data_IF_689565148938
#
_entry.id   IF_689565148938
#
_cell.length_a   1.000
_cell.length_b   1.000
_cell.length_c   1.000
_cell.angle_alpha   90.00
_cell.angle_beta   90.00
_cell.angle_gamma   90.00
#
_symmetry.space_group_name_H-M   'P 1'
#
loop_
_entity.id
_entity.type
_entity.pdbx_description
1 polymer ?
#
# COMPACT_ATOMS: atom_id res chain seq x y z
N UNK A 1 -3.09 14.54 13.86
CA UNK A 1 -2.41 13.68 12.90
C UNK A 1 -2.92 14.16 11.82
N UNK A 2 -2.63 14.70 10.94
CA UNK A 2 -2.72 15.25 9.45
C UNK A 2 -2.35 14.21 8.56
N UNK A 3 -3.44 13.79 7.82
CA UNK A 3 -3.28 13.19 6.94
C UNK A 3 -3.91 14.20 5.80
N UNK A 4 -2.48 14.29 5.08
CA UNK A 4 -2.94 14.55 3.56
C UNK A 4 -2.77 13.34 2.63
N UNK A 5 -4.14 13.13 2.51
CA UNK A 5 -4.45 12.17 1.55
C UNK A 5 -4.13 12.52 -0.01
N UNK A 6 -3.26 12.28 -1.23
CA UNK A 6 -3.53 12.82 -2.94
C UNK A 6 -4.28 11.53 -3.41
N UNK A 7 -5.28 11.55 -3.75
CA UNK A 7 -5.63 9.91 -4.28
C UNK A 7 -5.59 10.54 -5.66
N UNK A 8 -4.86 9.92 -6.65
CA UNK A 8 -4.52 9.99 -8.09
C UNK A 8 -5.59 8.60 -8.57
N UNK A 9 -6.26 8.72 -9.18
CA UNK A 9 -7.00 7.61 -10.26
C UNK A 9 -6.59 7.83 -11.56
N UNK A 10 -6.17 6.54 -12.09
CA UNK A 10 -6.00 6.97 -13.08
C UNK A 10 -6.92 6.15 -14.19
N UNK A 11 -7.75 6.26 -14.85
CA UNK A 11 -8.53 5.43 -15.82
C UNK A 11 -8.00 5.38 -17.10
N UNK A 12 -8.16 3.81 -17.41
CA UNK A 12 -7.46 2.92 -18.38
C UNK A 12 -7.37 3.61 -19.95
N UNK A 13 -6.64 3.76 -20.40
CA UNK A 13 -6.46 4.44 -21.68
C UNK A 13 -5.57 2.72 -22.90
N UNK A 14 -7.37 2.02 -23.31
CA UNK A 14 -6.83 1.27 -24.62
C UNK A 14 -5.66 1.32 -25.25
N UNK A 15 -4.52 1.64 -25.67
CA UNK A 15 -3.83 1.75 -26.91
C UNK A 15 -3.75 0.43 -27.30
N UNK A 16 -4.03 0.20 -28.60
CA UNK A 16 -4.03 -0.41 -29.36
C UNK A 16 -2.14 -0.33 -30.09
N UNK A 17 -1.96 -1.47 -29.70
CA UNK A 17 -0.26 -1.85 -29.88
C UNK A 17 -0.21 -2.15 -31.35
N UNK A 18 0.40 -1.53 -32.11
CA UNK A 18 1.74 -1.61 -33.01
C UNK A 18 3.10 -1.33 -32.78
N UNK A 19 3.65 -2.33 -32.38
CA UNK A 19 5.32 -2.07 -32.18
C UNK A 19 5.93 -1.60 -33.42
N UNK A 20 6.37 -0.63 -33.49
CA UNK A 20 7.61 0.06 -33.96
C UNK A 20 9.24 -0.52 -33.79
N UNK A 21 9.98 -1.37 -34.81
CA UNK A 21 11.40 -1.70 -34.94
C UNK A 21 12.23 -0.66 -33.95
N UNK A 22 13.63 -0.90 -33.18
CA UNK A 22 13.71 -0.15 -32.29
C UNK A 22 14.67 1.06 -33.23
N UNK A 23 13.99 2.13 -32.70
CA UNK A 23 14.76 3.49 -33.41
C UNK A 23 15.77 3.58 -32.72
N UNK A 24 16.64 4.55 -32.68
CA UNK A 24 18.15 5.15 -31.98
C UNK A 24 17.26 6.18 -31.17
N UNK A 25 18.66 6.43 -30.27
CA UNK A 25 18.54 7.49 -28.96
C UNK A 25 19.16 8.86 -30.10
N UNK A 26 17.96 9.24 -29.82
CA UNK A 26 18.08 10.23 -30.81
C UNK A 26 17.44 11.18 -29.89
N UNK A 27 17.98 12.49 -29.48
CA UNK A 27 18.04 13.81 -28.53
C UNK A 27 16.99 13.79 -28.35
N UNK A 28 16.61 13.61 -26.82
CA UNK A 28 15.54 13.68 -26.46
C UNK A 28 15.52 15.42 -25.90
N UNK A 29 14.79 15.84 -27.17
CA UNK A 29 14.70 17.31 -26.81
C UNK A 29 13.90 17.76 -25.63
N UNK A 30 14.16 18.42 -24.41
CA UNK A 30 12.77 18.57 -23.60
C UNK A 30 12.08 18.81 -23.96
N UNK A 31 11.18 18.48 -23.85
CA UNK A 31 9.53 19.11 -24.43
C UNK A 31 9.22 20.18 -23.51
N UNK A 32 9.36 20.88 -23.78
CA UNK A 32 9.13 22.08 -22.64
C UNK A 32 7.05 21.82 -21.98
N UNK A 33 7.73 21.03 -20.71
CA UNK A 33 6.39 20.49 -19.90
C UNK A 33 5.48 21.68 -19.43
N UNK A 34 5.74 23.06 -20.00
CA UNK A 34 4.69 23.77 -19.57
C UNK A 34 3.23 23.60 -20.60
N UNK A 35 3.30 22.93 -21.47
CA UNK A 35 1.64 23.04 -22.15
C UNK A 35 1.06 21.87 -21.90
N UNK A 36 1.71 20.77 -21.01
CA UNK A 36 1.32 19.46 -20.90
C UNK A 36 0.79 19.28 -19.19
N UNK A 37 0.76 20.36 -18.77
CA UNK A 37 0.34 20.24 -17.18
C UNK A 37 -0.58 21.71 -17.01
N UNK A 38 -1.92 21.30 -17.14
CA UNK A 38 -3.02 22.58 -16.73
C UNK A 38 -3.24 22.46 -14.90
N UNK A 39 -2.45 23.44 -14.08
CA UNK A 39 -2.92 23.37 -12.80
C UNK A 39 -3.95 24.12 -12.81
N UNK A 40 -5.32 24.20 -12.30
CA UNK A 40 -6.87 24.54 -11.97
C UNK A 40 -6.88 24.92 -10.62
N UNK A 41 -5.82 24.77 -9.61
CA UNK A 41 -5.35 25.12 -8.49
C UNK A 41 -4.35 26.30 -8.04
N UNK A 42 -4.55 26.51 -6.57
CA UNK A 42 -3.34 27.81 -6.77
C UNK A 42 -2.22 27.58 -6.95
N UNK A 43 -1.69 28.31 -7.01
CA UNK A 43 -0.08 27.96 -7.48
C UNK A 43 0.99 27.48 -6.87
N UNK A 44 0.62 27.22 -5.03
CA UNK A 44 1.65 26.85 -3.99
C UNK A 44 0.59 25.43 -3.45
N UNK A 45 -0.17 24.48 -4.00
CA UNK A 45 -1.22 23.51 -2.88
C UNK A 45 0.18 23.33 -1.79
N UNK A 46 -0.48 22.95 -0.62
CA UNK A 46 -0.25 22.36 0.77
C UNK A 46 0.84 21.41 0.21
N UNK A 47 0.24 20.71 -0.83
CA UNK A 47 0.87 19.52 -0.52
C UNK A 47 2.40 19.68 -1.51
N UNK A 48 2.62 20.49 -2.27
CA UNK A 48 3.78 20.95 -2.48
C UNK A 48 5.36 21.79 -1.68
N UNK A 49 4.04 22.44 -0.54
CA UNK A 49 5.02 23.00 0.60
C UNK A 49 5.29 21.76 1.65
N UNK A 50 4.64 20.73 1.29
CA UNK A 50 5.43 19.48 2.50
C UNK A 50 6.09 19.04 1.89
N UNK A 51 6.03 18.50 0.18
CA UNK A 51 7.36 18.06 -0.06
C UNK A 51 8.54 18.38 -0.26
N UNK A 52 8.40 20.13 -0.52
CA UNK A 52 9.71 21.02 0.13
C UNK A 52 10.02 21.00 1.31
N UNK A 53 9.51 20.81 2.29
CA UNK A 53 10.24 20.43 3.86
C UNK A 53 10.68 19.32 4.10
N UNK A 54 10.31 17.85 3.29
CA UNK A 54 10.79 16.53 3.57
C UNK A 54 12.31 16.80 2.55
N UNK A 55 12.18 17.46 1.54
CA UNK A 55 13.18 17.52 0.55
C UNK A 55 14.90 18.34 1.04
N UNK A 56 14.03 19.56 1.82
CA UNK A 56 15.03 20.02 2.81
C UNK A 56 15.26 19.29 4.38
N UNK A 57 14.87 18.48 4.51
CA UNK A 57 15.39 17.72 5.85
C UNK A 57 14.32 18.75 6.80
N UNK A 58 13.71 19.46 6.62
CA UNK A 58 12.82 20.40 7.60
C UNK A 58 11.94 19.43 7.98
N UNK A 59 11.28 18.84 8.28
CA UNK A 59 9.88 18.07 7.77
C UNK A 59 10.45 16.45 8.22
N UNK A 60 10.01 16.03 9.27
CA UNK A 60 10.34 14.26 9.76
C UNK A 60 8.98 13.35 9.04
N UNK A 61 8.20 14.16 8.43
CA UNK A 61 6.59 13.46 8.44
C UNK A 61 6.71 12.61 7.28
N UNK A 62 5.97 12.11 6.85
CA UNK A 62 5.72 11.39 5.16
C UNK A 62 4.77 11.68 5.22
N UNK A 63 5.54 11.74 3.24
CA UNK A 63 4.28 12.20 2.68
C UNK A 63 3.29 10.87 1.92
N UNK A 64 2.37 10.38 2.11
CA UNK A 64 1.63 9.56 1.94
C UNK A 64 0.74 9.37 0.39
N UNK A 65 1.27 8.41 -0.84
CA UNK A 65 0.38 8.48 -1.60
C UNK A 65 -0.46 7.05 -1.72
N UNK A 66 -0.96 6.99 -1.96
CA UNK A 66 -2.20 5.64 -2.78
C UNK A 66 -2.96 5.93 -3.70
N UNK A 67 -2.41 5.06 -5.01
CA UNK A 67 -2.72 4.67 -6.15
C UNK A 67 -3.75 3.20 -5.99
N UNK A 68 -4.98 3.95 -6.57
CA UNK A 68 -6.24 2.91 -6.28
C UNK A 68 -6.75 2.60 -8.09
N UNK A 69 -6.57 1.62 -8.21
CA UNK A 69 -7.27 1.15 -9.55
C UNK A 69 -7.14 -0.09 -10.13
N UNK A 70 -7.59 -0.52 -11.47
CA UNK A 70 -7.17 -1.94 -12.07
C UNK A 70 -6.08 -2.77 -12.25
N UNK A 71 -6.04 -3.63 -12.87
CA UNK A 71 -4.81 -4.41 -13.44
C UNK A 71 -3.40 -3.92 -13.68
N UNK A 72 -3.65 -2.64 -14.11
CA UNK A 72 -2.44 -1.38 -14.45
C UNK A 72 -1.77 -1.54 -12.91
N UNK A 73 -2.62 -0.90 -12.22
CA UNK A 73 -2.10 -0.84 -10.55
C UNK A 73 -2.11 -2.15 -9.85
N UNK A 74 -2.68 -2.94 -10.13
CA UNK A 74 -2.64 -4.44 -9.63
C UNK A 74 -1.05 -5.21 -10.04
N UNK A 75 -0.59 -4.55 -11.25
CA UNK A 75 0.76 -5.65 -11.60
C UNK A 75 1.69 -4.44 -11.22
N UNK A 76 1.66 -3.32 -10.13
CA UNK A 76 2.89 -2.59 -9.24
C UNK A 76 4.27 -2.88 -10.20
N UNK A 77 4.26 -2.17 -11.56
CA UNK A 77 5.16 -2.17 -12.71
C UNK A 77 5.28 -0.59 -12.67
N UNK A 78 4.45 0.01 -12.77
CA UNK A 78 4.27 1.48 -12.99
C UNK A 78 4.29 2.30 -11.76
N UNK A 79 4.20 1.87 -10.46
CA UNK A 79 3.79 2.21 -9.02
C UNK A 79 4.84 2.60 -8.77
N UNK A 80 5.64 0.76 -9.05
CA UNK A 80 7.09 0.84 -8.56
C UNK A 80 8.05 1.43 -9.06
N UNK A 81 8.05 1.82 -10.37
CA UNK A 81 8.97 2.60 -11.01
C UNK A 81 9.23 4.27 -10.41
N UNK A 82 7.65 4.58 -9.85
CA UNK A 82 7.47 5.90 -9.52
C UNK A 82 7.59 5.92 -8.60
N UNK A 83 7.21 4.84 -7.53
CA UNK A 83 8.01 4.72 -6.14
C UNK A 83 9.21 4.29 -5.46
N UNK A 84 10.10 4.38 -6.45
CA UNK A 84 11.50 4.09 -6.86
C UNK A 84 12.20 6.27 -6.89
N UNK A 85 11.83 6.32 -8.22
CA UNK A 85 11.60 7.88 -8.34
C UNK A 85 11.55 8.97 -7.43
N UNK A 86 10.54 8.88 -6.51
CA UNK A 86 10.12 9.63 -5.59
C UNK A 86 10.67 9.28 -4.26
N UNK A 87 11.12 8.26 -4.08
CA UNK A 87 11.58 7.67 -2.64
C UNK A 87 13.64 8.69 -2.82
N UNK A 88 14.29 8.46 -4.18
CA UNK A 88 15.33 8.46 -4.05
C UNK A 88 15.77 10.16 -4.27
N UNK A 89 14.29 11.11 -4.58
CA UNK A 89 14.56 12.50 -4.52
C UNK A 89 13.84 12.90 -3.26
N UNK A 90 13.15 12.26 -2.44
CA UNK A 90 12.72 13.12 -1.75
C UNK A 90 12.66 11.90 -0.22
N UNK A 91 13.47 10.88 -0.35
CA UNK A 91 13.47 9.62 1.00
C UNK A 91 12.50 8.39 1.11
N UNK A 92 13.14 7.97 1.42
CA UNK A 92 12.27 6.69 1.54
C UNK A 92 11.52 6.44 2.76
N UNK A 93 10.52 7.05 2.64
CA UNK A 93 9.16 6.48 4.09
C UNK A 93 9.07 5.16 4.23
N UNK A 94 8.99 4.21 3.99
CA UNK A 94 8.70 2.54 4.12
C UNK A 94 8.15 1.91 2.72
N UNK A 95 7.46 1.10 3.47
CA UNK A 95 6.54 0.10 1.81
C UNK A 95 5.38 0.79 1.97
N UNK A 96 4.51 1.41 2.78
CA UNK A 96 3.66 2.23 2.63
C UNK A 96 2.21 0.80 2.99
N UNK A 97 0.82 1.13 2.62
CA UNK A 97 0.62 0.19 2.42
C UNK A 97 0.01 -0.83 1.11
N UNK A 98 -0.13 -2.11 2.10
CA UNK A 98 0.04 -3.33 1.24
C UNK A 98 -0.82 -4.35 1.71
N UNK A 99 -1.34 -5.43 0.84
CA UNK A 99 -2.27 -6.14 1.35
C UNK A 99 -1.61 -7.30 2.63
N UNK A 100 -2.90 -7.78 2.85
CA UNK A 100 -2.25 -8.89 4.23
C UNK A 100 -1.73 -10.17 3.69
N UNK A 101 -2.19 -10.46 2.26
CA UNK A 101 -1.34 -11.25 1.57
C UNK A 101 -1.49 -11.29 -0.11
N UNK A 102 -0.76 -12.56 -0.48
CA UNK A 102 -0.37 -12.67 -1.92
C UNK A 102 -1.83 -12.66 -2.44
N UNK A 103 -2.22 -12.12 -3.19
CA UNK A 103 -3.11 -12.17 -4.40
C UNK A 103 -2.65 -13.13 -5.69
N UNK A 104 -3.75 -13.93 -5.78
CA UNK A 104 -3.30 -14.58 -7.16
C UNK A 104 -3.30 -14.07 -8.49
N UNK A 105 -2.34 -14.27 -9.06
CA UNK A 105 -2.31 -13.45 -10.30
C UNK A 105 -2.02 -11.20 -10.31
N UNK A 106 -1.43 -11.24 -9.29
CA UNK A 106 -1.52 -9.99 -8.46
C UNK A 106 0.48 -9.75 -8.28
N UNK A 107 1.23 -8.79 -9.00
CA UNK A 107 2.36 -8.63 -8.49
C UNK A 107 2.11 -7.44 -7.41
N UNK A 108 3.17 -7.24 -6.53
CA UNK A 108 3.16 -6.54 -5.09
C UNK A 108 4.74 -6.98 -5.37
N UNK A 109 5.51 -5.56 -5.51
CA UNK A 109 6.70 -5.56 -5.58
C UNK A 109 7.95 -5.56 -4.56
N UNK A 110 7.32 -5.09 -3.63
CA UNK A 110 7.75 -4.71 -2.12
C UNK A 110 7.47 -6.09 -1.57
N UNK A 111 6.71 -6.16 -0.88
CA UNK A 111 6.26 -7.72 0.21
C UNK A 111 6.49 -9.13 -0.53
N UNK A 112 7.11 -9.73 0.40
CA UNK A 112 7.05 -11.59 0.25
C UNK A 112 6.08 -11.94 1.49
N UNK A 113 5.10 -12.91 1.15
CA UNK A 113 3.99 -13.37 1.77
C UNK A 113 4.48 -15.02 2.01
N UNK A 114 4.13 -14.84 3.25
CA UNK A 114 4.09 -16.27 3.37
C UNK A 114 2.35 -16.92 4.72
N UNK A 115 1.65 -17.63 4.18
CA UNK A 115 0.59 -17.91 4.91
C UNK A 115 -0.06 -19.10 5.07
N UNK A 116 -0.37 -19.90 6.30
CA UNK A 116 -0.66 -20.98 6.43
C UNK A 116 -2.00 -21.06 7.65
N UNK A 117 -3.16 -21.32 7.20
CA UNK A 117 -4.36 -20.92 7.95
C UNK A 117 -4.93 -20.12 7.86
N UNK A 118 -4.53 -18.96 6.71
CA UNK A 118 -5.22 -17.18 5.69
C UNK A 118 -5.95 -17.89 4.75
N UNK A 119 -7.08 -17.89 4.48
CA UNK A 119 -7.73 -17.44 3.51
C UNK A 119 -7.57 -16.02 2.77
N UNK A 120 -6.88 -15.59 1.23
CA UNK A 120 -7.26 -14.64 0.79
C UNK A 120 -8.67 -14.59 -0.41
N UNK A 121 -9.48 -13.02 0.48
CA UNK A 121 -10.31 -13.03 -0.39
C UNK A 121 -10.15 -11.51 -1.02
N UNK A 122 -10.57 -11.56 -2.67
CA UNK A 122 -11.10 -10.22 -2.93
C UNK A 122 -12.55 -9.76 -3.07
N UNK A 123 -12.31 -8.53 -3.25
CA UNK A 123 -13.63 -7.96 -3.84
C UNK A 123 -14.49 -8.47 -4.75
N UNK A 124 -14.06 -8.44 -5.73
CA UNK A 124 -14.35 -9.22 -7.10
C UNK A 124 -14.37 -10.55 -6.82
N UNK A 125 -14.05 -11.25 -6.41
CA UNK A 125 -14.33 -12.86 -6.07
C UNK A 125 -15.49 -13.57 -4.86
N UNK A 126 -15.62 -12.69 -4.06
CA UNK A 126 -16.29 -13.19 -2.89
C UNK A 126 -17.10 -11.88 -2.40
N UNK A 127 -18.38 -12.34 -1.39
CA UNK A 127 -18.97 -11.26 -1.02
C UNK A 127 -18.78 -11.57 0.53
N UNK A 128 -17.75 -10.22 1.36
CA UNK A 128 -17.70 -10.03 2.37
C UNK A 128 -17.29 -8.22 2.78
N UNK A 129 -17.04 -8.21 3.65
CA UNK A 129 -17.31 -6.79 4.37
C UNK A 129 -15.28 -6.36 3.94
N UNK A 130 -15.32 -5.45 2.76
CA UNK A 130 -13.52 -5.35 2.45
C UNK A 130 -13.55 -3.78 2.88
N UNK A 131 -12.38 -3.84 3.21
CA UNK A 131 -11.84 -2.23 3.28
C UNK A 131 -11.33 -1.68 2.28
N UNK A 132 -10.74 -0.77 1.91
CA UNK A 132 -10.33 0.13 0.83
C UNK A 132 -9.56 -0.62 0.76
N UNK A 133 -9.37 -0.96 -1.01
CA UNK A 133 -8.44 -1.58 -1.45
C UNK A 133 -8.96 -3.35 -1.83
N UNK A 134 -10.07 -3.56 -1.42
CA UNK A 134 -10.74 -4.88 -1.96
C UNK A 134 -10.18 -6.05 -1.57
N UNK A 135 -9.11 -6.27 -0.36
CA UNK A 135 -8.39 -7.41 -0.35
C UNK A 135 -8.40 -8.03 1.26
N UNK A 136 -8.77 -9.11 1.65
CA UNK A 136 -9.28 -9.88 3.12
C UNK A 136 -8.07 -11.06 3.28
N UNK A 137 -7.16 -11.28 4.26
CA UNK A 137 -6.99 -12.49 4.65
C UNK A 137 -7.98 -12.83 6.15
N UNK A 138 -8.16 -14.15 5.95
CA UNK A 138 -9.37 -14.47 6.86
C UNK A 138 -8.78 -15.65 7.39
N UNK A 139 -8.80 -15.69 8.87
CA UNK A 139 -8.69 -17.03 9.40
C UNK A 139 -10.02 -17.35 10.31
N UNK A 140 -9.92 -18.44 10.16
CA UNK A 140 -11.25 -19.31 10.75
C UNK A 140 -10.65 -20.30 12.21
N UNK A 141 -9.28 -20.09 12.19
CA UNK A 141 -8.95 -21.52 12.89
C UNK A 141 -7.89 -21.50 13.63
N UNK A 142 -7.16 -20.44 13.86
CA UNK A 142 -5.92 -20.01 14.50
C UNK A 142 -4.98 -20.50 13.27
N UNK A 143 -3.60 -19.82 12.73
CA UNK A 143 -2.72 -19.43 11.86
C UNK A 143 -1.87 -18.99 11.88
N UNK A 144 -0.62 -18.61 11.03
CA UNK A 144 0.32 -17.76 11.07
C UNK A 144 0.12 -17.00 9.69
N UNK A 145 0.55 -15.86 9.35
CA UNK A 145 0.49 -14.73 8.70
C UNK A 145 1.95 -13.98 8.76
N UNK A 146 2.70 -14.40 7.69
CA UNK A 146 4.24 -13.51 7.83
C UNK A 146 4.49 -12.27 6.28
N UNK A 147 4.81 -11.28 6.77
CA UNK A 147 4.88 -10.44 5.55
C UNK A 147 6.17 -9.95 5.75
N UNK A 148 7.13 -10.03 4.48
CA UNK A 148 8.76 -9.90 4.67
C UNK A 148 8.64 -8.74 3.42
N UNK A 149 10.18 -8.54 3.76
CA UNK A 149 10.58 -7.72 2.56
C UNK A 149 11.98 -7.11 2.90
N UNK A 150 12.96 -7.21 1.37
CA UNK A 150 14.37 -6.80 1.00
C UNK A 150 14.30 -5.40 0.76
N UNK A 151 13.20 -4.47 0.31
CA UNK A 151 13.14 -3.19 -0.24
C UNK A 151 14.62 -2.67 1.25
N UNK A 152 14.98 -1.41 -0.03
CA UNK A 152 15.67 -0.49 0.99
C UNK A 152 14.60 0.33 2.07
N UNK A 153 15.43 0.34 3.14
CA UNK A 153 14.11 0.82 4.22
C UNK A 153 13.44 0.12 5.28
N UNK A 154 13.51 -1.39 4.79
CA UNK A 154 12.93 -2.26 6.05
C UNK A 154 13.67 -2.78 6.39
N UNK A 155 14.87 -2.24 6.98
CA UNK A 155 15.54 -2.44 8.24
C UNK A 155 15.28 -1.80 9.72
N UNK A 156 15.51 -2.88 10.35
CA UNK A 156 15.06 -2.20 11.75
C UNK A 156 13.89 -2.05 12.36
N UNK A 157 13.18 -1.46 13.20
CA UNK A 157 11.80 -1.50 13.89
C UNK A 157 11.14 -0.59 12.77
N UNK A 158 10.12 -0.64 12.09
CA UNK A 158 9.05 0.00 11.45
C UNK A 158 8.02 0.21 12.29
N UNK A 159 7.00 1.17 11.88
CA UNK A 159 6.10 1.42 12.10
C UNK A 159 4.80 0.96 11.54
N UNK A 160 4.16 0.28 12.21
CA UNK A 160 3.13 -1.00 11.50
C UNK A 160 1.63 -0.50 12.33
N UNK A 161 0.62 -0.38 10.88
CA UNK A 161 -0.56 -0.09 11.24
C UNK A 161 -1.13 -1.53 10.39
N UNK A 162 -2.09 -2.09 11.23
CA UNK A 162 -2.82 -3.14 10.78
C UNK A 162 -4.61 -3.00 10.77
N UNK A 163 -5.19 -2.99 9.82
CA UNK A 163 -6.58 -3.30 10.01
C UNK A 163 -7.08 -4.35 9.88
N UNK A 164 -7.57 -4.21 11.30
CA UNK A 164 -7.78 -6.17 11.39
C UNK A 164 -9.70 -5.83 11.81
N UNK A 165 -10.17 -6.91 12.17
CA UNK A 165 -11.60 -7.38 12.40
C UNK A 165 -11.57 -8.56 13.20
N UNK A 166 -11.31 -8.45 14.34
CA UNK A 166 -11.62 -9.96 15.37
C UNK A 166 -13.61 -9.77 14.97
N UNK A 167 -13.63 -11.34 15.12
CA UNK A 167 -15.17 -11.71 14.70
C UNK A 167 -16.08 -11.74 16.41
N UNK A 168 -15.32 -11.65 17.35
CA UNK A 168 -15.92 -11.33 18.96
C UNK A 168 -14.97 -10.30 19.80
N UNK A 169 -15.52 -9.76 20.66
CA UNK A 169 -15.08 -9.13 21.23
C UNK A 169 -13.97 -9.86 22.51
N UNK A 170 -12.73 -9.15 23.12
CA UNK A 170 -11.88 -9.64 24.15
C UNK A 170 -11.05 -10.78 23.10
N UNK A 171 -10.57 -10.51 21.74
CA UNK A 171 -9.75 -11.62 21.44
C UNK A 171 -8.41 -11.22 21.10
N UNK A 172 -7.42 -11.87 21.32
CA UNK A 172 -5.77 -11.64 20.79
C UNK A 172 -5.49 -12.10 19.81
N UNK A 173 -4.53 -10.85 19.24
CA UNK A 173 -3.94 -11.06 18.13
C UNK A 173 -2.42 -10.75 18.75
N UNK A 174 -1.72 -11.83 18.02
CA UNK A 174 0.36 -11.91 18.28
C UNK A 174 0.21 -11.02 17.01
N UNK A 175 1.56 -10.43 17.27
CA UNK A 175 2.60 -9.78 16.46
C UNK A 175 3.80 -9.83 17.18
N UNK A 176 4.46 -10.73 16.04
CA UNK A 176 6.24 -10.85 16.63
C UNK A 176 6.35 -11.61 17.62
N UNK A 177 5.10 -12.37 18.33
CA UNK A 177 4.91 -13.21 19.63
C UNK A 177 4.40 -12.05 20.38
N UNK A 178 4.68 -10.61 20.24
CA UNK A 178 3.65 -9.97 20.98
C UNK A 178 2.12 -9.98 21.09
N UNK A 179 1.75 -10.29 22.48
CA UNK A 179 0.02 -10.74 22.19
C UNK A 179 -0.52 -9.80 22.20
N UNK A 180 -1.08 -9.13 21.68
CA UNK A 180 -2.36 -7.77 21.77
C UNK A 180 -3.41 -8.06 22.04
N UNK A 181 -4.12 -7.59 23.35
CA UNK A 181 -5.41 -7.79 23.32
C UNK A 181 -6.45 -6.57 22.53
N UNK A 182 -7.09 -7.41 22.18
CA UNK A 182 -8.42 -6.49 21.21
C UNK A 182 -9.76 -6.34 22.05
N UNK A 183 -10.23 -5.62 22.82
CA UNK A 183 -11.08 -5.28 23.37
C UNK A 183 -12.86 -5.80 22.70
N UNK A 184 -12.58 -4.73 21.58
CA UNK A 184 -14.27 -4.69 20.50
C UNK A 184 -14.22 -5.27 19.22
N UNK A 185 -14.83 -6.16 19.22
CA UNK A 185 -14.97 -6.86 17.58
C UNK A 185 -15.32 -5.77 16.49
N UNK A 186 -15.53 -5.86 15.20
CA UNK A 186 -15.76 -4.87 13.99
C UNK A 186 -14.15 -4.33 13.70
N UNK A 187 -14.46 -3.51 12.46
CA UNK A 187 -13.12 -3.14 12.02
C UNK A 187 -12.45 -1.90 12.85
N UNK A 188 -10.96 -1.72 12.87
CA UNK A 188 -10.12 -1.06 13.56
C UNK A 188 -9.06 -0.81 13.15
N UNK A 189 -8.00 0.18 13.50
CA UNK A 189 -6.61 0.27 13.21
C UNK A 189 -5.52 0.04 14.45
N UNK A 190 -5.01 -1.28 14.50
CA UNK A 190 -4.08 -1.44 15.57
C UNK A 190 -2.69 -1.15 15.04
N UNK A 191 -2.32 0.20 15.85
CA UNK A 191 -0.75 0.74 15.64
C UNK A 191 0.30 -0.14 16.52
N UNK A 192 1.13 -0.25 16.21
CA UNK A 192 2.24 -0.86 16.89
C UNK A 192 3.87 -1.28 15.97
N UNK A 193 4.76 -1.28 16.84
CA UNK A 193 6.71 -1.42 16.10
C UNK A 193 6.68 -2.45 16.50
N UNK A 194 7.06 -3.06 14.72
CA UNK A 194 7.54 -4.46 14.56
C UNK A 194 9.12 -4.69 13.93
N UNK A 195 9.65 -5.80 14.22
CA UNK A 195 10.79 -5.23 13.03
C UNK A 195 9.95 -6.91 12.06
N UNK A 196 10.94 -6.54 10.66
CA UNK A 196 10.40 -7.52 9.91
C UNK A 196 11.30 -9.07 9.86
N UNK A 197 10.61 -10.23 9.57
CA UNK A 197 9.37 -10.63 8.57
C UNK A 197 8.36 -10.16 9.91
N UNK A 198 7.27 -9.44 9.89
CA UNK A 198 6.26 -9.60 10.49
C UNK A 198 5.20 -10.47 10.22
N UNK A 199 5.06 -10.74 11.59
CA UNK A 199 4.60 -12.08 11.92
C UNK A 199 3.34 -12.16 12.71
N UNK A 200 2.26 -12.26 11.90
CA UNK A 200 0.76 -12.36 12.73
C UNK A 200 0.60 -13.82 12.85
N UNK A 201 0.25 -13.89 14.26
CA UNK A 201 -0.52 -14.87 14.51
C UNK A 201 -2.30 -14.94 15.14
N UNK A 202 -3.15 -15.45 15.18
CA UNK A 202 -4.84 -15.59 15.67
C UNK A 202 -4.14 -16.49 16.57
N UNK A 203 -5.07 -16.49 17.57
CA UNK A 203 -6.45 -17.35 18.59
C UNK A 203 -7.01 -18.21 17.42
N UNK A 204 -7.37 -19.52 18.39
CA UNK A 204 -8.57 -20.46 17.47
C UNK A 204 -9.71 -19.69 17.11
N UNK A 205 -10.01 -18.56 17.18
CA UNK A 205 -10.84 -17.73 16.95
C UNK A 205 -10.94 -17.13 15.40
N UNK A 206 -12.02 -16.69 14.97
CA UNK A 206 -11.72 -15.79 13.52
C UNK A 206 -11.18 -14.69 13.72
N UNK A 207 -10.33 -14.48 12.61
CA UNK A 207 -9.67 -13.14 12.79
C UNK A 207 -9.74 -12.63 10.95
N UNK A 208 -9.65 -11.48 10.39
CA UNK A 208 -9.88 -10.55 9.45
C UNK A 208 -8.80 -9.79 9.58
N UNK A 209 -7.72 -9.63 8.51
CA UNK A 209 -6.57 -8.70 7.86
C UNK A 209 -6.76 -8.38 7.02
N UNK A 210 -7.45 -6.85 6.90
CA UNK A 210 -7.61 -5.77 5.81
C UNK A 210 -6.18 -5.16 4.96
N UNK A 211 -5.61 -3.98 5.36
CA UNK A 211 -4.63 -3.71 5.31
C UNK A 211 -3.17 -3.63 6.18
N UNK A 212 -2.12 -3.51 5.34
CA UNK A 212 -0.89 -3.16 6.31
C UNK A 212 0.02 -2.46 5.86
N UNK A 213 -0.03 -1.21 7.02
CA UNK A 213 0.72 -0.15 6.71
C UNK A 213 2.48 -0.64 7.27
N UNK A 214 3.56 -0.60 6.39
CA UNK A 214 4.64 -0.44 7.38
C UNK A 214 5.23 0.74 6.56
N UNK A 215 6.25 1.52 7.39
CA UNK A 215 6.64 2.90 7.71
C UNK A 215 7.90 2.70 8.27
N UNK A 216 9.33 2.89 7.73
CA UNK A 216 10.50 3.20 8.46
C UNK A 216 9.99 4.40 9.34
N UNK A 217 11.23 4.61 10.37
CA UNK A 217 11.46 5.69 11.36
C UNK A 217 11.94 7.06 10.75
N UNK A 218 12.03 6.88 9.18
CA UNK A 218 12.80 8.03 8.68
C UNK A 218 11.21 9.12 8.11
N UNK A 219 11.78 10.30 7.60
CA UNK A 219 10.87 11.21 6.99
C UNK A 219 11.07 10.77 5.26
N UNK A 220 9.77 10.99 4.50
CA UNK A 220 10.39 10.53 3.31
C UNK A 220 8.79 10.03 3.10
N UNK A 221 8.96 9.18 1.20
CA UNK A 221 7.94 9.17 0.64
C UNK A 221 7.31 7.77 0.69
N UNK A 222 6.22 7.63 0.79
CA UNK A 222 5.15 6.12 1.20
C UNK A 222 4.84 6.07 -0.44
N UNK A 223 4.58 5.07 -1.30
CA UNK A 223 3.24 5.09 -2.56
C UNK A 223 2.85 3.69 -2.26
N UNK A 224 1.88 3.28 -2.16
CA UNK A 224 1.19 2.43 -1.93
C UNK A 224 0.06 1.77 -3.22
N UNK A 225 0.12 0.63 -4.06
CA UNK A 225 -0.44 0.30 -4.96
C UNK A 225 -1.83 -0.56 -4.74
N UNK A 226 -2.85 0.17 -4.88
CA UNK A 226 -4.11 -0.61 -4.22
C UNK A 226 -5.03 -0.92 -5.54
N UNK A 227 -4.52 -1.96 -6.48
CA UNK A 227 -5.49 -2.54 -7.58
C UNK A 227 -5.84 -3.87 -7.55
N UNK A 228 -6.87 -3.67 -7.88
CA UNK A 228 -7.10 -5.58 -8.22
C UNK A 228 -7.30 -5.72 -9.56
N UNK A 229 -7.32 -6.78 -10.02
CA UNK A 229 -7.29 -7.29 -11.27
C UNK A 229 -8.82 -7.35 -12.05
N UNK A 230 -8.94 -6.47 -12.89
CA UNK A 230 -10.43 -6.18 -13.41
C UNK A 230 -11.33 -5.51 -12.54
N UNK A 231 -11.18 -4.64 -11.36
CA UNK A 231 -11.48 -3.74 -10.76
C UNK A 231 -13.04 -2.90 -11.63
N UNK A 232 -13.58 -2.68 -10.90
CA UNK A 232 -14.65 -1.55 -11.52
C UNK A 232 -14.67 -0.58 -10.65
N UNK A 233 -14.99 0.75 -10.94
CA UNK A 233 -15.01 1.83 -9.95
C UNK A 233 -16.37 1.66 -8.93
N UNK A 234 -17.38 0.92 -9.27
CA UNK A 234 -18.40 0.42 -8.49
C UNK A 234 -18.27 -0.49 -7.11
N UNK A 235 -17.08 -1.00 -7.24
CA UNK A 235 -16.23 -1.88 -6.23
C UNK A 235 -14.85 -1.19 -5.61
N UNK A 236 -14.88 0.14 -5.96
CA UNK A 236 -13.71 0.77 -5.24
C UNK A 236 -14.95 2.04 -4.24
N UNK A 237 -15.98 1.97 -4.43
CA UNK A 237 -16.70 3.11 -3.73
C UNK A 237 -17.82 2.32 -2.46
N UNK A 238 -17.99 1.57 -2.22
CA UNK A 238 -18.53 0.65 -1.18
C UNK A 238 -18.02 0.22 -0.02
#
# INVERSE_FOLDING_TARGET
MDIAKVILVFGGLSLNSAIPQAAQADNITAVSSAGLLQNYGNSQPQWVKKLRGIAGAKDNRKFRIVQIGDSHTAGDYFTDQLRQRLQSRWGNGGIGWIYPSAVKGQRQALPRYNSNGWATLTSRGSQADFPLGGVIAQSTTGGDLTINSTAQGSEGTQDVALFIKPAANNQTLSINGQHIPIENAGWQVLYTQATLPLSISNDAMPWTVGLVNIENQRAGITLSAMGINGAQMSQLSK
#
